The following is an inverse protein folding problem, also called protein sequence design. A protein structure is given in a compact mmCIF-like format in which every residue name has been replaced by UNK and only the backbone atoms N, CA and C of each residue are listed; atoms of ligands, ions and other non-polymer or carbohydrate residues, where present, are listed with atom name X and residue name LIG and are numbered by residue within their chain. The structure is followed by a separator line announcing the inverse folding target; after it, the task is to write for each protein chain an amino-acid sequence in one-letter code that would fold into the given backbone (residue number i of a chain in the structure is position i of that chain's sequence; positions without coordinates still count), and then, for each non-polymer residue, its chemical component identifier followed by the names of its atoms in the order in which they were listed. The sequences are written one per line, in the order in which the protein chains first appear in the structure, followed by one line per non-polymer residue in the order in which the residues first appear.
data_IF_684351863603
#
_entry.id   IF_684351863603
#
_cell.length_a   1.000
_cell.length_b   1.000
_cell.length_c   1.000
_cell.angle_alpha   90.00
_cell.angle_beta   90.00
_cell.angle_gamma   90.00
#
_symmetry.space_group_name_H-M   'P 1'
#
loop_
_entity.id
_entity.type
_entity.pdbx_description
1 polymer ?
#
# COMPACT_ATOMS: atom_id res chain seq x y z
N UNK A 1 11.08 -51.14 24.92
CA UNK A 1 9.67 -50.80 23.96
C UNK A 1 9.09 -49.35 24.40
N UNK A 2 9.52 -48.46 25.20
CA UNK A 2 8.41 -47.19 24.89
C UNK A 2 9.15 -45.90 24.12
N UNK A 3 10.18 -46.41 23.29
CA UNK A 3 10.91 -45.65 22.96
C UNK A 3 10.28 -44.80 21.06
N UNK A 4 9.46 -46.01 20.93
CA UNK A 4 8.99 -45.65 19.59
C UNK A 4 7.46 -44.88 19.64
N UNK A 5 7.25 -44.60 20.71
CA UNK A 5 5.89 -43.48 20.95
C UNK A 5 6.48 -42.17 21.47
N UNK A 6 7.82 -42.00 21.97
CA UNK A 6 8.47 -40.90 22.23
C UNK A 6 8.48 -40.10 20.75
N UNK A 7 8.70 -41.09 19.70
CA UNK A 7 9.05 -39.83 18.49
C UNK A 7 8.14 -39.62 17.79
N UNK A 8 7.17 -40.55 17.72
CA UNK A 8 5.69 -40.29 17.18
C UNK A 8 5.21 -38.86 17.64
N UNK A 9 5.27 -38.87 19.19
CA UNK A 9 5.04 -37.12 20.12
C UNK A 9 6.13 -36.38 19.77
N UNK A 10 7.28 -36.53 19.27
CA UNK A 10 7.46 -35.30 19.12
C UNK A 10 7.39 -34.86 17.28
N UNK A 11 7.05 -35.84 16.48
CA UNK A 11 6.82 -35.39 14.88
C UNK A 11 5.72 -34.74 15.00
N UNK A 12 4.41 -34.96 15.85
CA UNK A 12 3.26 -34.78 16.12
C UNK A 12 3.21 -33.18 16.70
N UNK A 13 4.18 -33.25 17.46
CA UNK A 13 4.00 -31.92 18.41
C UNK A 13 4.62 -30.36 17.28
N UNK A 14 6.12 -31.10 16.58
CA UNK A 14 6.35 -30.42 15.29
C UNK A 14 5.63 -29.88 14.28
N UNK A 15 4.89 -31.05 14.05
CA UNK A 15 3.79 -30.77 12.85
C UNK A 15 2.35 -29.70 13.16
N UNK A 16 1.92 -29.55 14.33
CA UNK A 16 0.92 -29.00 14.81
C UNK A 16 1.67 -27.59 15.24
N UNK A 17 3.18 -27.68 15.59
CA UNK A 17 4.16 -26.17 15.75
C UNK A 17 4.32 -25.16 14.27
N UNK A 18 3.88 -25.97 13.15
CA UNK A 18 4.13 -25.37 11.53
C UNK A 18 2.71 -25.02 11.57
N UNK A 19 1.45 -25.73 11.45
CA UNK A 19 0.57 -25.12 11.36
C UNK A 19 -0.24 -23.75 11.42
N UNK A 20 0.36 -22.89 13.21
CA UNK A 20 -0.03 -21.40 12.57
C UNK A 20 0.62 -20.68 11.59
N UNK A 21 1.45 -20.93 11.12
CA UNK A 21 2.56 -20.11 10.44
C UNK A 21 1.43 -19.79 9.06
N UNK A 22 1.37 -21.17 8.09
CA UNK A 22 -0.34 -20.94 7.15
C UNK A 22 -1.10 -19.77 6.61
N UNK A 23 -1.47 -19.71 8.00
CA UNK A 23 -3.07 -18.64 8.03
C UNK A 23 -2.38 -17.39 7.49
N UNK A 24 -1.03 -17.01 8.28
CA UNK A 24 -0.27 -15.65 8.37
C UNK A 24 -0.17 -15.56 6.75
N UNK A 25 0.66 -16.74 6.47
CA UNK A 25 1.15 -16.36 4.98
C UNK A 25 0.10 -16.35 3.76
N UNK A 26 -1.03 -16.85 4.39
CA UNK A 26 -1.84 -16.85 2.81
C UNK A 26 -3.04 -15.23 3.18
N UNK A 27 -2.90 -14.65 4.65
CA UNK A 27 -2.92 -13.46 4.62
C UNK A 27 -2.60 -12.77 3.86
N UNK A 28 -1.01 -12.43 4.03
CA UNK A 28 0.00 -11.79 3.26
C UNK A 28 -0.33 -11.72 1.41
N UNK A 29 -0.21 -13.11 0.79
CA UNK A 29 -0.62 -12.91 0.08
C UNK A 29 -2.12 -12.79 -0.55
N UNK A 30 -3.38 -12.69 0.05
CA UNK A 30 -4.50 -11.96 -0.19
C UNK A 30 -4.92 -10.49 -0.46
N UNK A 31 -3.94 -9.86 -0.55
CA UNK A 31 -3.76 -8.30 -0.60
C UNK A 31 -3.51 -7.73 -1.96
N UNK A 32 -4.32 -7.46 -2.83
CA UNK A 32 -5.29 -6.90 -2.57
C UNK A 32 -6.29 -8.13 -2.87
N UNK A 33 -7.49 -7.65 -2.06
CA UNK A 33 -9.19 -8.28 -2.01
C UNK A 33 -10.12 -7.54 -2.69
N UNK A 34 -9.69 -6.45 -2.85
CA UNK A 34 -10.74 -5.60 -3.39
C UNK A 34 -10.14 -4.27 -3.88
N UNK A 35 -10.84 -3.35 -4.90
CA UNK A 35 -10.40 -2.04 -5.67
C UNK A 35 -9.68 -1.36 -4.84
N UNK A 36 -8.37 -0.56 -5.02
CA UNK A 36 -7.71 0.04 -4.20
C UNK A 36 -7.58 1.39 -4.77
N UNK A 37 -8.16 2.47 -4.37
CA UNK A 37 -8.53 3.99 -4.48
C UNK A 37 -7.02 4.46 -4.50
N UNK A 38 -6.40 5.06 -5.58
CA UNK A 38 -5.06 5.90 -6.40
C UNK A 38 -5.77 7.38 -5.64
N UNK A 39 -5.51 8.44 -4.79
CA UNK A 39 -5.86 9.66 -4.58
C UNK A 39 -4.85 10.57 -5.05
N UNK A 40 -5.00 11.20 -6.37
CA UNK A 40 -4.49 12.28 -6.76
C UNK A 40 -4.70 13.94 -6.44
N UNK A 41 -4.25 14.65 -5.47
CA UNK A 41 -4.28 16.05 -5.02
C UNK A 41 -4.65 17.08 -6.90
N UNK A 42 -4.03 16.58 -7.63
CA UNK A 42 -3.87 17.28 -8.85
C UNK A 42 -4.94 17.23 -9.73
N UNK A 43 -4.91 18.10 -10.98
CA UNK A 43 -6.17 17.87 -11.94
C UNK A 43 -5.59 16.88 -12.90
N UNK A 44 -7.19 16.53 -13.32
CA UNK A 44 -6.68 14.99 -14.22
C UNK A 44 -5.97 16.12 -15.86
N UNK A 45 -4.89 14.87 -16.19
CA UNK A 45 -3.90 14.90 -17.45
C UNK A 45 -3.20 15.55 -17.23
N UNK A 46 -3.13 15.99 -16.00
CA UNK A 46 -1.49 16.68 -15.63
C UNK A 46 -0.13 15.53 -15.48
N UNK A 47 0.91 15.81 -15.59
CA UNK A 47 2.17 14.68 -15.31
C UNK A 47 2.02 13.87 -13.89
N UNK A 48 1.16 14.24 -13.24
CA UNK A 48 0.87 13.63 -12.10
C UNK A 48 -0.24 12.27 -12.08
N UNK A 49 -1.25 12.98 -12.59
CA UNK A 49 -2.35 11.79 -13.18
C UNK A 49 -2.09 11.27 -14.46
N UNK A 50 -0.68 11.54 -14.97
CA UNK A 50 -0.57 11.02 -16.03
C UNK A 50 0.16 9.39 -15.42
N UNK A 51 1.03 9.36 -14.49
CA UNK A 51 1.91 8.76 -14.08
C UNK A 51 0.90 7.72 -12.94
N UNK A 52 -0.03 8.51 -12.25
CA UNK A 52 -0.81 7.79 -11.31
C UNK A 52 -1.65 6.62 -12.17
N UNK A 53 -2.26 7.01 -13.40
CA UNK A 53 -3.01 6.07 -14.23
C UNK A 53 -1.91 4.88 -14.89
N UNK A 54 -0.92 5.27 -15.27
CA UNK A 54 -0.02 4.13 -16.01
C UNK A 54 0.44 3.32 -14.49
N UNK A 55 1.07 3.49 -13.46
CA UNK A 55 1.28 2.82 -12.50
C UNK A 55 0.20 1.96 -12.14
N UNK A 56 -0.85 2.51 -11.46
CA UNK A 56 -2.71 1.81 -11.58
C UNK A 56 -3.14 0.83 -12.41
N UNK A 57 -2.46 1.56 -13.64
CA UNK A 57 -3.01 0.16 -14.69
C UNK A 57 -1.35 -1.26 -14.42
N UNK A 58 -0.44 -0.63 -14.37
CA UNK A 58 0.63 -1.48 -14.15
C UNK A 58 0.27 -3.02 -12.79
N UNK A 59 -0.44 -1.87 -11.66
CA UNK A 59 -0.15 -2.78 -10.85
C UNK A 59 -1.83 -3.50 -10.96
N UNK A 60 -2.46 -2.86 -11.47
CA UNK A 60 -3.90 -3.52 -11.69
C UNK A 60 -4.10 -5.51 -12.49
N UNK A 61 -2.80 -5.07 -13.42
CA UNK A 61 -2.77 -6.29 -14.32
C UNK A 61 -1.64 -7.20 -13.14
N UNK A 62 -0.71 -6.79 -12.76
CA UNK A 62 0.10 -7.47 -11.23
C UNK A 62 -0.45 -8.14 -10.52
N UNK A 63 -1.53 -7.26 -9.60
CA UNK A 63 -2.15 -7.88 -8.58
C UNK A 63 -3.46 -8.18 -8.76
N UNK A 64 -4.11 -8.13 -9.76
CA UNK A 64 -4.95 -8.87 -10.21
C UNK A 64 -6.40 -8.34 -9.54
N UNK A 65 -6.15 -6.79 -9.17
CA UNK A 65 -7.40 -6.31 -8.59
C UNK A 65 -7.74 -4.71 -9.03
N UNK A 66 -8.09 -3.94 -9.21
CA UNK A 66 -8.53 -2.47 -10.27
C UNK A 66 -7.96 -1.51 -9.32
N UNK A 67 -6.92 -0.72 -9.45
CA UNK A 67 -6.07 0.79 -8.95
C UNK A 67 -6.93 1.55 -9.66
N UNK A 68 -7.71 2.44 -9.11
CA UNK A 68 -8.67 3.29 -9.06
C UNK A 68 -8.38 4.83 -8.90
N UNK A 69 -7.82 5.85 -10.18
CA UNK A 69 -7.40 6.61 -9.88
C UNK A 69 -8.69 7.74 -9.38
N UNK A 70 -8.37 8.42 -8.84
CA UNK A 70 -9.49 9.79 -8.27
C UNK A 70 -8.95 10.69 -7.72
N UNK A 71 -9.10 12.34 -9.04
CA UNK A 71 -8.18 12.78 -8.74
C UNK A 71 -9.21 13.84 -7.82
N UNK A 72 -8.84 14.21 -6.25
CA UNK A 72 -9.01 15.23 -5.46
C UNK A 72 -8.36 16.26 -5.42
N UNK A 73 -9.28 17.27 -6.23
CA UNK A 73 -8.19 18.45 -6.72
C UNK A 73 -8.78 19.67 -4.93
N UNK A 74 -7.70 20.74 -5.21
CA UNK A 74 -8.17 21.88 -4.33
C UNK A 74 -7.13 22.19 -3.01
N UNK A 75 -7.23 23.52 -2.84
CA UNK A 75 -6.49 23.70 -1.17
C UNK A 75 -4.74 23.64 -1.36
N UNK A 76 -4.49 23.44 -2.33
CA UNK A 76 -2.86 22.88 -2.99
C UNK A 76 -2.65 21.77 -2.52
N UNK A 77 -3.20 20.95 -3.18
CA UNK A 77 -3.42 19.50 -2.86
C UNK A 77 -4.03 18.69 -1.41
N UNK A 78 -4.42 19.86 -0.46
CA UNK A 78 -4.58 19.24 0.66
C UNK A 78 -6.21 18.22 0.83
N UNK A 79 -7.17 18.84 0.04
CA UNK A 79 -8.40 18.04 0.04
C UNK A 79 -7.99 16.50 -0.14
N UNK A 80 -7.24 16.60 -1.36
CA UNK A 80 -6.87 14.77 -1.70
C UNK A 80 -5.87 14.27 -0.22
N UNK A 81 -5.09 14.67 0.77
CA UNK A 81 -4.56 14.30 1.35
C UNK A 81 -5.12 14.02 2.48
N UNK A 82 -6.61 15.26 2.98
CA UNK A 82 -6.91 15.09 4.29
C UNK A 82 -8.51 13.61 4.31
N UNK A 83 -8.30 13.56 2.91
CA UNK A 83 -9.00 12.63 2.52
C UNK A 83 -8.45 11.16 2.72
N UNK A 84 -6.97 10.85 2.59
CA UNK A 84 -6.23 9.67 2.67
C UNK A 84 -6.22 9.58 4.32
N UNK A 85 -5.81 10.83 4.72
CA UNK A 85 -5.49 10.52 6.46
C UNK A 85 -6.83 9.99 6.81
N UNK A 86 -7.89 10.49 6.15
CA UNK A 86 -9.37 10.07 7.41
C UNK A 86 -9.60 8.77 7.04
N UNK A 87 -8.87 8.05 5.36
CA UNK A 87 -9.08 6.74 5.19
C UNK A 87 -9.04 5.38 6.40
N UNK A 88 -9.71 4.59 6.11
CA UNK A 88 -8.76 3.33 7.27
C UNK A 88 -7.31 3.48 6.33
N UNK A 89 -6.59 2.53 7.66
CA UNK A 89 -5.11 2.73 7.51
C UNK A 89 -4.72 1.17 7.12
N UNK A 90 -5.59 0.51 5.94
CA UNK A 90 -5.40 -0.87 5.52
C UNK A 90 -4.96 -1.17 4.02
N UNK A 91 -4.28 -0.40 3.61
CA UNK A 91 -3.78 -0.02 2.00
C UNK A 91 -4.42 -0.12 0.91
N UNK A 92 -6.01 0.04 1.45
CA UNK A 92 -6.83 0.48 0.40
C UNK A 92 -7.06 1.87 -0.22
N UNK A 93 -6.51 2.95 0.25
CA UNK A 93 -6.43 4.29 -0.17
C UNK A 93 -4.90 4.72 -0.10
N UNK A 94 -3.98 4.82 -1.01
CA UNK A 94 -2.94 5.45 -1.40
C UNK A 94 -3.21 6.99 -1.97
N UNK A 95 -2.15 7.82 -1.35
CA UNK A 95 -1.69 9.28 -2.12
C UNK A 95 -0.86 9.12 -3.15
N UNK A 96 -0.78 9.60 -4.15
CA UNK A 96 0.11 9.95 -5.05
C UNK A 96 0.45 11.15 -5.12
N UNK A 97 1.33 11.57 -4.41
CA UNK A 97 2.24 13.36 -4.08
C UNK A 97 3.51 13.59 -5.34
N UNK A 98 3.26 14.60 -5.83
CA UNK A 98 4.76 14.87 -6.38
C UNK A 98 5.69 15.68 -5.25
N UNK A 99 6.73 15.45 -5.41
CA UNK A 99 7.92 15.81 -4.19
C UNK A 99 8.24 16.87 -5.20
N UNK A 100 7.71 18.49 -4.51
CA UNK A 100 8.64 19.45 -5.08
C UNK A 100 9.63 20.06 -4.28
N UNK A 101 10.73 20.12 -4.84
CA UNK A 101 11.89 20.88 -4.21
C UNK A 101 11.53 22.45 -3.66
N UNK A 102 11.23 22.57 -2.30
CA UNK A 102 11.58 23.57 -2.20
C UNK A 102 12.63 24.41 -2.33
N UNK A 103 13.46 24.56 -3.31
CA UNK A 103 14.46 25.48 -2.85
C UNK A 103 14.39 26.70 -1.86
N UNK A 104 14.09 26.85 -1.00
CA UNK A 104 14.68 28.13 0.31
C UNK A 104 15.58 28.61 -0.50
N UNK A 105 15.51 29.89 -0.96
CA UNK A 105 16.77 30.45 -1.32
C UNK A 105 16.44 31.56 -0.11
N UNK A 106 17.74 31.26 1.13
CA UNK A 106 17.82 31.82 2.00
C UNK A 106 18.89 33.11 1.18
N UNK A 107 18.03 34.08 1.49
CA UNK A 107 18.26 35.73 1.02
C UNK A 107 19.28 35.83 2.08
N UNK A 108 20.52 35.56 2.29
CA UNK A 108 21.37 35.95 3.33
C UNK A 108 21.06 37.28 2.96
N UNK A 109 20.71 38.04 3.50
CA UNK A 109 20.58 39.72 3.81
C UNK A 109 22.36 40.54 3.92
N UNK A 110 23.13 40.79 3.33
CA UNK A 110 24.33 41.15 3.67
C UNK A 110 23.67 43.03 4.11
N UNK A 111 24.35 43.36 5.10
CA UNK A 111 24.13 44.44 5.10
C UNK A 111 25.57 44.85 4.71
#
# INVERSE_FOLDING_TARGET
MKLPHRRQFLHLAAGAAALPAVPRFAWAQAYPTRPVHVIVGFAPGGTTDITARLISQWLSERLGQQFVVENRTGAATNIGTEAVVRAPADGYTLLLVRRTRSTRHFTTGGR
#
